data_IF_518449806160
#
_entry.id   IF_518449806160
#
_cell.length_a   1.000
_cell.length_b   1.000
_cell.length_c   1.000
_cell.angle_alpha   90.00
_cell.angle_beta   90.00
_cell.angle_gamma   90.00
#
_symmetry.space_group_name_H-M   'P 1'
#
loop_
_entity.id
_entity.type
_entity.pdbx_description
1 polymer ?
#
# COMPACT_ATOMS: atom_id res chain seq x y z
N UNK A 1 15.32 -1.57 4.69
CA UNK A 1 16.35 -0.58 4.13
C UNK A 1 17.79 -1.08 4.60
N UNK A 2 18.49 -1.75 3.94
CA UNK A 2 19.31 -2.15 4.36
C UNK A 2 20.68 -1.07 3.56
N UNK A 3 22.13 -1.43 3.65
CA UNK A 3 22.84 -0.86 2.71
C UNK A 3 22.67 -1.14 0.94
N UNK A 4 23.40 -0.81 -0.06
CA UNK A 4 22.81 -0.79 -0.96
C UNK A 4 22.13 -0.15 -1.83
N UNK A 5 21.37 -0.92 -2.55
CA UNK A 5 20.68 -0.13 -4.20
C UNK A 5 19.56 0.00 -3.56
N UNK A 6 18.69 0.78 -2.91
CA UNK A 6 17.82 1.48 -2.70
C UNK A 6 16.15 1.50 -3.50
N UNK A 7 16.42 1.44 -5.15
CA UNK A 7 15.88 1.98 -5.75
C UNK A 7 15.35 3.26 -6.78
N UNK A 8 15.10 3.28 -7.73
CA UNK A 8 15.14 4.62 -8.50
C UNK A 8 15.11 6.16 -8.32
N UNK A 9 13.61 5.91 -7.40
CA UNK A 9 13.48 7.33 -6.38
C UNK A 9 14.91 7.70 -5.83
N UNK A 10 15.91 6.69 -5.33
CA UNK A 10 16.73 7.41 -4.08
C UNK A 10 17.85 7.39 -5.53
N UNK A 11 17.97 6.57 -6.20
CA UNK A 11 19.10 6.30 -7.42
C UNK A 11 19.05 5.70 -8.55
N UNK A 12 18.52 6.32 -9.43
CA UNK A 12 18.48 6.34 -11.14
C UNK A 12 19.49 5.52 -11.91
N UNK A 13 20.61 6.04 -11.35
CA UNK A 13 22.06 5.42 -12.13
C UNK A 13 22.42 4.15 -10.52
N UNK A 14 22.49 2.91 -10.68
CA UNK A 14 22.47 2.18 -9.36
C UNK A 14 24.05 2.97 -9.06
N UNK A 15 24.93 2.58 -9.67
CA UNK A 15 26.71 2.77 -9.59
C UNK A 15 26.88 4.26 -9.49
N UNK A 16 26.28 5.33 -9.62
CA UNK A 16 26.36 6.53 -9.02
C UNK A 16 25.68 7.11 -7.69
N UNK A 17 26.05 8.20 -7.31
CA UNK A 17 25.97 8.64 -5.68
C UNK A 17 23.93 8.90 -5.72
N UNK A 18 23.51 8.67 -4.65
CA UNK A 18 22.43 8.97 -4.36
C UNK A 18 21.67 10.93 -5.10
N UNK A 19 20.82 10.51 -5.78
CA UNK A 19 19.73 12.12 -5.96
C UNK A 19 18.76 11.75 -6.08
N UNK A 20 18.16 12.42 -5.33
CA UNK A 20 16.80 11.65 -4.95
C UNK A 20 15.67 13.06 -6.27
N UNK A 21 16.61 14.51 -6.79
CA UNK A 21 15.90 15.00 -7.70
C UNK A 21 15.93 14.62 -9.15
N UNK A 22 17.09 13.52 -9.55
CA UNK A 22 16.85 13.18 -10.56
C UNK A 22 16.12 11.66 -10.29
N UNK A 23 16.05 11.22 -9.07
CA UNK A 23 15.33 10.22 -8.90
C UNK A 23 13.68 10.03 -9.14
N UNK A 24 13.22 11.28 -8.43
CA UNK A 24 11.81 12.00 -8.85
C UNK A 24 11.73 12.16 -10.40
N UNK A 25 12.38 12.72 -10.92
CA UNK A 25 12.41 12.81 -12.13
C UNK A 25 11.93 11.47 -12.78
N UNK A 26 13.37 10.56 -12.62
CA UNK A 26 13.05 9.12 -13.69
C UNK A 26 12.15 8.10 -13.15
N UNK A 27 11.48 8.16 -12.17
CA UNK A 27 10.14 7.57 -11.84
C UNK A 27 9.08 8.36 -12.24
N UNK A 28 8.69 9.71 -12.30
CA UNK A 28 7.89 10.33 -13.12
C UNK A 28 7.98 9.86 -15.24
N UNK A 29 8.81 10.10 -15.80
CA UNK A 29 9.40 9.53 -17.00
C UNK A 29 9.29 7.76 -16.98
N UNK A 30 9.11 7.04 -15.99
CA UNK A 30 8.71 5.62 -15.99
C UNK A 30 7.15 5.62 -15.99
N UNK A 31 6.66 5.96 -14.69
CA UNK A 31 5.29 5.94 -14.86
C UNK A 31 4.46 6.76 -16.62
N UNK A 32 4.92 8.03 -16.48
CA UNK A 32 4.56 8.37 -17.63
C UNK A 32 4.25 7.36 -19.46
N UNK A 33 5.90 7.02 -19.23
CA UNK A 33 5.59 6.49 -20.51
C UNK A 33 4.93 4.44 -20.63
N UNK A 34 5.23 4.41 -19.37
CA UNK A 34 4.65 3.17 -18.85
C UNK A 34 2.97 2.96 -19.43
N UNK A 35 2.57 4.19 -19.34
CA UNK A 35 1.07 4.35 -19.01
C UNK A 35 0.61 4.94 -20.76
N UNK A 36 1.80 5.86 -21.44
CA UNK A 36 1.62 5.82 -22.57
C UNK A 36 1.34 4.78 -23.38
N UNK A 37 2.84 3.92 -23.44
CA UNK A 37 2.94 2.89 -24.14
C UNK A 37 1.69 1.53 -23.87
N UNK A 38 1.45 1.39 -22.16
CA UNK A 38 0.72 0.32 -22.47
C UNK A 38 -1.16 0.38 -22.32
N UNK A 39 -1.58 1.61 -22.57
CA UNK A 39 -3.11 2.31 -21.87
C UNK A 39 -2.83 1.96 -20.22
N UNK A 40 -2.13 1.21 -19.22
CA UNK A 40 -2.67 1.21 -18.05
C UNK A 40 -2.19 2.20 -17.26
N UNK A 41 -2.97 2.04 -16.00
CA UNK A 41 -2.68 3.51 -15.15
C UNK A 41 -1.38 2.94 -14.15
N UNK A 42 -1.08 3.94 -13.77
CA UNK A 42 0.20 4.22 -12.37
C UNK A 42 -0.14 3.67 -11.34
N UNK A 43 0.56 2.87 -10.36
CA UNK A 43 0.36 2.79 -9.15
C UNK A 43 1.65 2.72 -7.94
N UNK A 44 2.08 3.23 -6.95
CA UNK A 44 2.91 3.23 -6.50
C UNK A 44 2.40 3.14 -4.64
N UNK A 45 3.56 2.18 -3.70
CA UNK A 45 3.73 2.35 -2.57
C UNK A 45 4.29 3.39 -1.53
N UNK A 46 3.40 4.09 -0.88
CA UNK A 46 3.72 5.42 -0.06
C UNK A 46 4.31 5.04 1.21
N UNK A 47 5.66 5.03 0.50
CA UNK A 47 6.84 4.97 1.54
C UNK A 47 6.87 6.28 2.66
N UNK A 48 6.62 7.49 2.10
CA UNK A 48 6.73 8.99 2.68
C UNK A 48 6.19 9.72 2.14
N UNK A 49 4.83 9.83 3.15
CA UNK A 49 3.93 11.08 2.47
C UNK A 49 4.48 12.02 1.97
N UNK A 50 5.41 12.80 2.19
CA UNK A 50 5.95 14.22 1.85
C UNK A 50 6.53 13.58 0.28
N UNK A 51 7.06 12.31 0.03
CA UNK A 51 7.50 12.25 -1.27
C UNK A 51 5.90 12.33 -2.42
N UNK A 52 4.74 12.06 -2.05
CA UNK A 52 3.51 12.07 -2.46
C UNK A 52 3.21 12.29 -3.47
N UNK A 53 3.46 14.25 -3.43
CA UNK A 53 3.37 15.33 -4.39
C UNK A 53 3.81 15.50 -5.41
N UNK A 54 4.69 14.49 -5.36
CA UNK A 54 5.76 14.64 -7.18
C UNK A 54 4.87 13.56 -7.64
N UNK A 55 3.84 12.90 -7.65
CA UNK A 55 3.21 11.75 -8.28
C UNK A 55 2.24 11.47 -8.35
N UNK A 56 1.27 12.69 -7.65
CA UNK A 56 -0.01 12.39 -7.33
C UNK A 56 -1.42 12.96 -8.40
N UNK A 57 -0.59 13.67 -9.51
CA UNK A 57 -0.92 13.80 -10.24
C UNK A 57 -0.66 12.77 -11.81
N UNK A 58 -0.06 11.67 -11.27
CA UNK A 58 -0.23 10.19 -12.14
C UNK A 58 -0.50 9.22 -11.61
N UNK A 59 -0.40 8.76 -10.02
CA UNK A 59 -0.96 8.06 -9.83
C UNK A 59 -2.85 7.65 -9.95
N UNK A 60 -3.24 6.37 -9.67
CA UNK A 60 -4.36 6.09 -10.05
C UNK A 60 -4.84 5.18 -8.52
N UNK A 61 -3.69 4.76 -8.11
CA UNK A 61 -3.97 3.89 -6.97
C UNK A 61 -2.54 4.11 -5.74
N UNK A 62 -2.82 4.10 -4.85
CA UNK A 62 -1.84 4.34 -3.93
C UNK A 62 -1.58 3.25 -2.78
N UNK A 63 -0.67 2.26 -1.97
CA UNK A 63 -0.48 1.43 -1.25
C UNK A 63 0.16 1.94 -0.26
N UNK A 64 -0.49 1.76 0.90
CA UNK A 64 0.49 1.63 2.41
C UNK A 64 0.99 0.48 3.27
N UNK A 65 2.12 0.35 2.81
CA UNK A 65 3.10 -0.87 2.96
C UNK A 65 2.80 -1.45 5.23
N UNK A 66 2.93 -2.29 4.91
CA UNK A 66 3.15 -3.59 6.31
C UNK A 66 3.51 -2.54 7.33
N UNK A 67 4.93 -2.38 6.82
CA UNK A 67 5.91 -1.30 8.01
C UNK A 67 5.46 0.14 8.30
N UNK A 68 4.41 0.78 7.38
CA UNK A 68 4.10 1.94 7.59
C UNK A 68 2.57 1.84 8.28
N UNK A 69 1.59 0.99 7.99
CA UNK A 69 0.17 0.92 7.89
C UNK A 69 0.03 1.48 9.70
N UNK A 70 0.78 1.22 10.87
CA UNK A 70 0.44 2.17 12.08
C UNK A 70 0.65 3.47 12.14
N UNK A 71 1.59 3.92 10.84
CA UNK A 71 2.03 4.92 11.27
C UNK A 71 0.82 6.07 11.00
N UNK A 72 0.31 7.08 11.69
CA UNK A 72 -0.46 8.08 11.96
C UNK A 72 -0.39 8.97 10.37
N UNK A 73 0.63 9.59 10.28
CA UNK A 73 1.42 10.04 8.94
C UNK A 73 0.58 9.41 8.00
N UNK A 74 0.41 8.17 7.67
CA UNK A 74 0.44 7.77 6.33
C UNK A 74 -1.51 7.43 6.51
N UNK A 75 -2.00 7.54 7.30
CA UNK A 75 -3.33 7.34 7.82
C UNK A 75 -4.35 8.57 7.30
N UNK A 76 -3.48 10.00 7.96
CA UNK A 76 -4.00 10.88 7.87
C UNK A 76 -3.95 11.66 6.42
N UNK A 77 -2.63 11.44 5.81
CA UNK A 77 -2.62 11.32 3.92
C UNK A 77 -3.47 10.42 3.54
N UNK A 78 -3.82 9.16 3.84
CA UNK A 78 -4.49 8.67 2.61
C UNK A 78 -6.17 8.73 3.46
N UNK A 79 -6.27 9.87 4.34
CA UNK A 79 -7.49 10.10 4.29
C UNK A 79 -7.65 11.62 3.46
N UNK A 80 -7.05 11.91 3.37
CA UNK A 80 -6.95 13.32 2.13
C UNK A 80 -6.86 12.97 0.77
N UNK A 81 -6.94 11.54 0.32
CA UNK A 81 -6.87 11.26 -1.33
C UNK A 81 -8.28 10.85 -1.69
N UNK A 82 -7.65 11.32 -3.01
CA UNK A 82 -8.84 11.53 -3.79
C UNK A 82 -8.92 9.81 -4.87
N UNK A 83 -7.68 9.16 -4.86
CA UNK A 83 -7.74 7.80 -5.21
C UNK A 83 -7.73 6.73 -4.39
N UNK A 84 -8.00 5.48 -4.99
CA UNK A 84 -7.93 4.18 -3.90
C UNK A 84 -6.53 4.09 -3.09
N UNK A 85 -7.07 3.88 -1.78
CA UNK A 85 -5.49 3.46 -1.18
C UNK A 85 -5.89 2.16 -0.32
N UNK A 86 -4.92 1.30 -0.49
CA UNK A 86 -5.00 0.23 -0.17
C UNK A 86 -4.08 -0.26 1.20
N UNK A 87 -4.44 -0.29 1.97
CA UNK A 87 -4.02 -0.93 3.36
C UNK A 87 -3.58 -2.29 3.72
N UNK A 88 -1.81 -2.15 3.82
CA UNK A 88 -1.43 -3.54 3.73
C UNK A 88 -1.81 -4.02 5.40
N UNK A 89 -2.24 -5.57 5.59
CA UNK A 89 -1.95 -6.19 6.97
C UNK A 89 -0.30 -6.00 7.67
N UNK A 90 0.48 -5.49 8.58
CA UNK A 90 1.37 -5.85 9.28
C UNK A 90 1.60 -7.33 9.00
N UNK A 91 3.13 -6.99 8.89
CA UNK A 91 4.22 -8.26 9.14
C UNK A 91 3.64 -9.46 10.19
N UNK A 92 3.37 -8.93 11.04
CA UNK A 92 2.38 -9.51 12.30
C UNK A 92 1.62 -10.71 11.43
N UNK A 93 0.73 -9.98 10.53
CA UNK A 93 -0.76 -10.57 10.13
C UNK A 93 -1.63 -10.09 10.95
N UNK A 94 -2.00 -9.14 11.68
CA UNK A 94 -3.19 -8.73 12.20
C UNK A 94 -4.16 -7.63 11.64
N UNK A 95 -5.12 -8.39 11.39
CA UNK A 95 -6.01 -7.29 10.23
C UNK A 95 -6.64 -6.64 11.80
N UNK A 96 -6.95 -6.85 12.81
CA UNK A 96 -7.06 -5.19 13.37
C UNK A 96 -6.28 -4.17 13.10
N UNK A 97 -4.67 -4.06 13.62
CA UNK A 97 -4.56 -3.20 12.71
C UNK A 97 -4.75 -2.34 11.76
N UNK A 98 -4.49 -2.77 10.48
CA UNK A 98 -5.15 -3.04 9.23
C UNK A 98 -6.57 -2.15 8.84
N UNK A 99 -7.44 -2.73 10.13
CA UNK A 99 -8.58 -2.60 9.70
C UNK A 99 -8.74 -0.79 10.51
N UNK A 100 -7.82 -0.87 11.78
CA UNK A 100 -7.52 0.54 12.22
C UNK A 100 -7.54 1.42 11.35
N UNK A 101 -6.43 0.90 10.41
CA UNK A 101 -6.20 2.08 9.45
C UNK A 101 -6.73 2.13 8.24
N UNK A 102 -7.66 1.32 8.32
CA UNK A 102 -8.97 1.84 7.01
C UNK A 102 -10.04 2.89 7.57
N UNK A 103 -10.65 2.64 8.84
CA UNK A 103 -10.94 3.76 9.59
C UNK A 103 -10.73 4.62 9.50
N UNK A 104 -9.56 5.25 9.89
CA UNK A 104 -8.61 5.91 10.09
C UNK A 104 -8.79 7.04 8.75
N UNK A 105 -8.12 6.06 7.63
CA UNK A 105 -8.44 6.92 6.46
C UNK A 105 -9.67 6.91 6.12
N UNK A 106 -10.62 6.59 6.08
CA UNK A 106 -12.11 6.47 5.54
C UNK A 106 -12.83 7.84 6.49
N UNK A 107 -12.20 8.07 7.55
CA UNK A 107 -12.96 9.65 8.48
C UNK A 107 -11.72 10.59 8.10
N UNK A 108 -12.60 11.75 8.31
CA UNK A 108 -11.81 13.14 8.33
C UNK A 108 -11.21 13.68 9.39
N UNK A 109 -9.87 14.49 8.91
CA UNK A 109 -8.95 14.79 10.10
C UNK A 109 -8.73 16.17 10.06
N UNK A 110 -7.74 16.45 11.25
CA UNK A 110 -7.50 17.86 11.19
C UNK A 110 -5.94 17.66 11.90
N UNK A 111 -5.06 18.34 11.01
CA UNK A 111 -3.85 18.16 11.43
C UNK A 111 -2.67 19.00 10.64
N UNK A 112 -1.55 18.99 11.35
CA UNK A 112 -0.38 19.80 10.19
C UNK A 112 -0.16 18.81 9.43
N UNK A 113 0.29 19.56 8.36
CA UNK A 113 1.00 18.98 7.26
C UNK A 113 2.16 19.71 6.70
N UNK A 114 2.88 19.61 6.41
CA UNK A 114 3.69 21.07 5.38
C UNK A 114 3.46 22.14 6.61
N UNK A 115 4.16 22.26 7.36
CA UNK A 115 3.22 23.95 8.17
C UNK A 115 2.39 24.38 8.15
N UNK A 116 0.94 23.64 7.07
CA UNK A 116 -0.22 24.18 7.09
C UNK A 116 -1.35 23.23 8.03
N UNK A 117 -2.82 24.01 8.36
CA UNK A 117 -3.84 23.21 9.01
C UNK A 117 -4.44 23.07 8.07
N UNK A 118 -4.66 21.30 8.25
CA UNK A 118 -5.09 20.49 6.77
C UNK A 118 -6.45 20.20 7.45
N UNK A 119 -7.47 20.34 6.76
CA UNK A 119 -8.58 19.28 7.07
C UNK A 119 -9.04 18.29 6.03
N UNK A 120 -9.35 16.91 6.11
CA UNK A 120 -9.44 16.04 5.28
C UNK A 120 -10.99 15.52 5.52
N UNK A 121 -11.30 15.05 4.27
CA UNK A 121 -12.92 14.74 4.33
C UNK A 121 -13.40 13.11 4.55
N UNK A 122 -11.75 12.47 4.52
CA UNK A 122 -12.25 10.54 4.67
C UNK A 122 -11.96 10.38 2.98
N UNK A 123 -11.19 9.07 2.69
CA UNK A 123 -11.23 8.63 1.46
C UNK A 123 -11.89 7.77 1.93
N UNK A 124 -13.20 7.44 1.01
CA UNK A 124 -14.45 6.02 1.38
C UNK A 124 -13.53 4.77 -0.07
N UNK A 125 -12.94 5.45 -0.36
CA UNK A 125 -12.57 4.43 -1.33
C UNK A 125 -10.81 3.23 -0.77
N UNK A 126 -10.39 3.41 0.61
CA UNK A 126 -9.54 2.94 1.42
C UNK A 126 -10.33 1.51 2.11
N UNK A 127 -9.39 0.53 1.47
CA UNK A 127 -9.54 -1.15 1.51
C UNK A 127 -8.50 -1.73 1.97
N UNK A 128 -8.94 -2.80 2.26
CA UNK A 128 -7.17 -3.85 2.46
C UNK A 128 -6.37 -4.73 1.38
N UNK A 129 -5.61 -4.85 1.85
CA UNK A 129 -4.85 -5.74 1.38
C UNK A 129 -3.93 -7.07 2.27
N UNK A 130 -4.49 -8.21 2.30
CA UNK A 130 -3.97 -9.15 2.48
C UNK A 130 -2.47 -9.31 1.56
N UNK A 131 -1.23 -9.94 2.31
CA UNK A 131 0.08 -9.92 2.01
C UNK A 131 0.57 -11.24 2.80
N UNK A 132 -0.18 -12.06 3.93
CA UNK A 132 0.20 -13.22 4.95
C UNK A 132 0.62 -11.89 6.50
N UNK A 133 1.00 -13.25 7.00
CA UNK A 133 1.63 -12.57 7.97
C UNK A 133 3.13 -13.88 8.58
N UNK A 134 3.57 -13.41 9.26
CA UNK A 134 4.72 -13.80 9.79
C UNK A 134 4.84 -13.64 11.30
N UNK A 135 4.63 -14.96 12.07
CA UNK A 135 4.61 -15.34 13.79
C UNK A 135 5.88 -14.58 14.52
N UNK A 136 5.80 -14.79 15.53
CA UNK A 136 6.46 -14.71 16.70
C UNK A 136 8.26 -15.51 16.28
N UNK A 137 7.95 -16.71 15.57
CA UNK A 137 9.10 -17.92 15.60
C UNK A 137 9.24 -18.09 14.13
N UNK A 138 9.49 -16.71 13.56
CA UNK A 138 9.45 -16.19 12.37
C UNK A 138 8.86 -17.22 11.28
N UNK A 139 7.31 -17.74 11.59
CA UNK A 139 6.79 -19.14 10.43
C UNK A 139 6.09 -17.93 9.53
N UNK A 140 6.03 -18.48 8.15
CA UNK A 140 4.86 -17.50 7.21
C UNK A 140 3.61 -18.35 7.53
N UNK A 141 2.41 -17.33 7.49
CA UNK A 141 1.02 -17.87 7.67
C UNK A 141 0.01 -16.53 6.26
N UNK A 142 -0.11 -17.63 5.49
CA UNK A 142 -0.96 -16.92 3.97
C UNK A 142 -2.34 -16.53 5.04
N UNK A 143 -3.08 -15.76 4.36
CA UNK A 143 -4.18 -15.24 4.20
C UNK A 143 -5.04 -14.43 3.36
N UNK A 144 -4.77 -15.90 2.42
CA UNK A 144 -5.46 -15.35 1.05
C UNK A 144 -7.24 -16.14 0.69
N UNK A 145 -6.92 -17.18 1.43
CA UNK A 145 -7.99 -18.38 1.44
C UNK A 145 -8.95 -18.18 1.80
N UNK A 146 -10.11 -18.76 0.82
CA UNK A 146 -11.69 -18.12 1.12
C UNK A 146 -12.14 -17.70 2.84
N UNK A 147 -11.39 -18.65 3.66
CA UNK A 147 -12.24 -18.24 4.98
C UNK A 147 -11.49 -17.43 5.35
N UNK A 148 -10.23 -17.16 5.11
CA UNK A 148 -9.57 -15.56 5.39
C UNK A 148 -10.47 -13.89 4.96
N UNK A 149 -10.96 -14.45 3.66
CA UNK A 149 -11.49 -13.47 2.99
C UNK A 149 -12.74 -13.25 3.49
N UNK A 150 -13.79 -14.38 3.77
CA UNK A 150 -14.96 -14.34 4.68
C UNK A 150 -14.94 -13.45 6.36
N UNK A 151 -13.83 -14.04 6.58
CA UNK A 151 -13.66 -13.54 8.07
C UNK A 151 -13.23 -11.94 8.45
N UNK A 152 -12.62 -11.26 6.97
CA UNK A 152 -12.12 -9.92 7.08
C UNK A 152 -13.33 -9.14 6.55
N UNK A 153 -14.08 -10.01 5.43
CA UNK A 153 -15.29 -9.33 5.36
C UNK A 153 -16.29 -9.19 6.17
N UNK A 154 -16.75 -10.20 7.49
CA UNK A 154 -17.08 -9.58 8.36
C UNK A 154 -16.40 -9.21 9.65
N UNK A 155 -15.26 -8.62 9.34
CA UNK A 155 -15.00 -7.66 10.81
C UNK A 155 -14.89 -6.13 9.76
N UNK A 156 -15.45 -6.03 8.51
CA UNK A 156 -15.56 -5.05 7.49
C UNK A 156 -16.94 -4.51 8.09
N UNK A 157 -18.10 -5.12 8.33
CA UNK A 157 -19.25 -5.08 7.95
C UNK A 157 -19.76 -4.79 9.95
N UNK A 158 -18.69 -5.34 10.74
CA UNK A 158 -18.83 -4.84 12.08
C UNK A 158 -18.04 -3.34 12.75
N UNK A 159 -17.43 -3.15 11.66
CA UNK A 159 -16.64 -1.63 11.40
C UNK A 159 -17.43 -0.62 11.06
N UNK A 160 -18.65 -0.98 10.12
CA UNK A 160 -19.29 -0.07 9.10
C UNK A 160 -18.54 0.21 8.07
N UNK A 161 -17.22 -0.62 8.15
CA UNK A 161 -16.41 0.44 6.67
C UNK A 161 -17.05 0.68 5.32
N UNK A 162 -17.14 1.12 4.75
CA UNK A 162 -17.19 1.67 2.97
C UNK A 162 -16.33 0.51 2.54
N UNK A 163 -16.45 0.33 1.11
CA UNK A 163 -15.03 -0.18 0.00
C UNK A 163 -15.05 -1.21 0.29
N UNK A 164 -15.89 -2.64 1.04
CA UNK A 164 -15.65 -3.80 1.56
C UNK A 164 -14.18 -4.77 0.35
N UNK A 165 -13.63 -3.88 -0.34
CA UNK A 165 -13.08 -4.28 -1.71
C UNK A 165 -11.62 -4.98 -1.19
N UNK A 166 -11.42 -5.46 -1.49
CA UNK A 166 -10.30 -6.76 -0.89
C UNK A 166 -8.93 -7.11 -2.27
N UNK A 167 -7.43 -6.55 -1.94
CA UNK A 167 -6.49 -6.96 -2.66
C UNK A 167 -5.91 -7.91 -2.04
N UNK A 168 -5.66 -8.97 -3.34
CA UNK A 168 -4.49 -10.53 -2.48
C UNK A 168 -2.98 -9.99 -3.11
N UNK A 169 -1.80 -9.66 -2.22
CA UNK A 169 -1.12 -9.84 -2.58
C UNK A 169 -0.55 -11.00 -2.96
N UNK A 170 -0.49 -11.33 -3.66
CA UNK A 170 -0.17 -13.08 -3.91
C UNK A 170 1.90 -13.41 -3.62
N UNK A 171 2.49 -11.94 -3.37
CA UNK A 171 4.04 -12.26 -2.32
C UNK A 171 4.34 -12.38 -1.45
N UNK A 172 5.21 -11.99 -0.48
CA UNK A 172 5.50 -11.89 0.31
C UNK A 172 5.37 -12.92 1.58
N UNK A 173 4.54 -13.14 2.53
CA UNK A 173 4.36 -13.98 3.27
C UNK A 173 3.09 -15.04 2.97
N UNK A 174 2.36 -14.76 1.85
CA UNK A 174 1.20 -15.46 1.55
C UNK A 174 1.75 -16.69 0.36
N UNK A 175 3.06 -16.64 -0.53
CA UNK A 175 3.96 -16.89 -1.16
C UNK A 175 5.37 -17.71 -0.56
N UNK A 176 5.31 -17.15 0.93
CA UNK A 176 7.17 -17.10 1.32
C UNK A 176 7.82 -16.38 0.61
N UNK A 177 7.80 -15.64 -0.15
CA UNK A 177 8.47 -14.72 -1.18
C UNK A 177 8.93 -16.32 -2.42
N UNK A 178 8.34 -17.11 -2.55
CA UNK A 178 8.70 -17.83 -4.10
C UNK A 178 8.05 -17.38 -4.62
N UNK A 179 8.19 -17.05 -6.06
CA UNK A 179 7.59 -16.37 -7.18
C UNK A 179 7.00 -17.08 -7.62
N UNK A 180 7.35 -18.92 -7.76
CA UNK A 180 6.73 -19.77 -8.40
C UNK A 180 5.44 -20.08 -7.87
N UNK A 181 5.16 -19.46 -6.18
CA UNK A 181 3.79 -19.91 -5.76
C UNK A 181 2.51 -18.64 -6.00
N UNK A 182 3.53 -17.62 -6.71
CA UNK A 182 1.92 -16.87 -7.18
C UNK A 182 1.23 -16.94 -8.15
N UNK A 183 1.37 -17.92 -9.38
CA UNK A 183 0.77 -18.41 -10.32
C UNK A 183 0.22 -19.18 -9.37
N UNK A 184 0.23 -20.26 -8.56
CA UNK A 184 -0.95 -20.91 -7.78
C UNK A 184 -1.96 -20.01 -7.00
N UNK A 185 -1.32 -19.39 -6.10
CA UNK A 185 -2.31 -18.26 -5.53
C UNK A 185 -3.12 -17.53 -6.04
N UNK A 186 -2.59 -16.63 -7.47
CA UNK A 186 -3.97 -16.45 -7.91
C UNK A 186 -4.90 -17.13 -8.90
N UNK A 187 -4.39 -18.66 -9.24
CA UNK A 187 -5.18 -19.25 -9.31
C UNK A 187 -6.55 -19.68 -8.57
N UNK A 188 -5.83 -20.14 -7.45
CA UNK A 188 -6.99 -20.25 -6.25
C UNK A 188 -7.58 -18.97 -5.65
N UNK A 189 -7.56 -17.39 -6.04
CA UNK A 189 -8.28 -16.57 -5.16
C UNK A 189 -9.00 -16.34 -6.72
N UNK A 190 -8.77 -16.56 -7.82
CA UNK A 190 -9.89 -16.19 -8.86
C UNK A 190 -10.85 -17.13 -9.50
N UNK A 191 -10.71 -18.61 -8.29
CA UNK A 191 -11.65 -19.49 -8.36
C UNK A 191 -12.45 -19.32 -7.31
#
# INVERSE_FOLDING_TARGET
TGEGYKGMLHQPNPEAAPDLSAGIQAIRHMHIRSMAESGLTAADEMLYPENRSYLDDILSYEAIGARSVENQQHRLTASGMDIPVGMKNPTSGDLSVMLNSIVAAQHGHNFIYRTHDVTTDGNPLAHAILRGGVDKYGTTHPNYHYEDCIRLWKMYGEKGLANPAVVVDANHSNSGKQHKEQIRIVGEVLH
#
